data_IF_867117636479
#
_entry.id   IF_867117636479
#
_cell.length_a   1.000
_cell.length_b   1.000
_cell.length_c   1.000
_cell.angle_alpha   90.00
_cell.angle_beta   90.00
_cell.angle_gamma   90.00
#
_symmetry.space_group_name_H-M   'P 1'
#
loop_
_entity.id
_entity.type
_entity.pdbx_description
1 polymer ?
#
# COMPACT_ATOMS: atom_id res chain seq x y z
N UNK A 1 1.86 -21.51 -41.69
CA UNK A 1 1.63 -21.00 -40.41
C UNK A 1 2.15 -19.15 -40.63
N UNK A 2 1.32 -18.30 -40.62
CA UNK A 2 1.88 -16.31 -41.14
C UNK A 2 2.84 -16.40 -39.98
N UNK A 3 3.79 -15.46 -40.78
CA UNK A 3 4.60 -14.62 -39.76
C UNK A 3 4.23 -13.86 -38.45
N UNK A 4 2.79 -13.59 -38.16
CA UNK A 4 2.60 -12.73 -37.49
C UNK A 4 2.20 -14.51 -35.93
N UNK A 5 1.48 -15.32 -36.91
CA UNK A 5 1.49 -16.22 -35.92
C UNK A 5 2.58 -16.65 -34.95
N UNK A 6 4.17 -16.80 -36.26
CA UNK A 6 4.91 -17.02 -35.11
C UNK A 6 5.22 -16.52 -34.27
N UNK A 7 5.22 -14.82 -34.36
CA UNK A 7 6.25 -13.96 -33.43
C UNK A 7 5.14 -13.67 -32.39
N UNK A 8 3.41 -14.19 -32.40
CA UNK A 8 2.92 -14.19 -30.96
C UNK A 8 3.19 -15.71 -30.59
N UNK A 9 3.77 -16.32 -30.92
CA UNK A 9 4.13 -18.21 -30.56
C UNK A 9 5.28 -17.84 -29.44
N UNK A 10 6.31 -17.19 -30.31
CA UNK A 10 7.55 -16.62 -29.52
C UNK A 10 7.52 -15.76 -28.28
N UNK A 11 6.31 -15.10 -28.43
CA UNK A 11 6.32 -14.02 -27.03
C UNK A 11 5.60 -14.61 -25.59
N UNK A 12 4.82 -15.60 -26.92
CA UNK A 12 3.90 -16.17 -25.74
C UNK A 12 5.07 -17.86 -25.10
N UNK A 13 6.34 -18.29 -25.84
CA UNK A 13 7.17 -18.85 -25.57
C UNK A 13 7.76 -18.51 -24.21
N UNK A 14 8.47 -17.00 -24.29
CA UNK A 14 9.06 -16.25 -23.48
C UNK A 14 8.37 -16.14 -22.45
N UNK A 15 7.31 -15.46 -22.44
CA UNK A 15 6.37 -15.59 -21.22
C UNK A 15 6.20 -16.70 -20.57
N UNK A 16 6.02 -17.84 -21.04
CA UNK A 16 5.84 -19.01 -19.88
C UNK A 16 7.15 -19.52 -19.54
N UNK A 17 8.69 -19.18 -20.03
CA UNK A 17 9.76 -19.22 -19.61
C UNK A 17 9.53 -18.09 -18.16
N UNK A 18 9.24 -17.19 -18.49
CA UNK A 18 9.78 -16.26 -17.31
C UNK A 18 8.70 -16.29 -16.37
N UNK A 19 7.25 -17.16 -16.78
CA UNK A 19 6.15 -17.43 -15.60
C UNK A 19 6.85 -18.41 -15.07
N UNK A 20 7.60 -19.30 -15.24
CA UNK A 20 8.23 -20.61 -14.46
C UNK A 20 9.36 -20.00 -14.20
N UNK A 21 10.42 -19.55 -14.02
CA UNK A 21 11.48 -19.13 -13.56
C UNK A 21 10.57 -17.83 -12.17
N UNK A 22 9.33 -17.10 -12.56
CA UNK A 22 8.66 -16.80 -11.21
C UNK A 22 8.32 -17.49 -10.36
N UNK A 23 7.82 -18.47 -10.97
CA UNK A 23 6.37 -19.51 -9.82
C UNK A 23 8.03 -20.36 -8.90
N UNK A 24 9.13 -20.69 -9.50
CA UNK A 24 10.11 -21.38 -8.62
C UNK A 24 10.60 -19.82 -7.72
N UNK A 25 10.32 -18.67 -7.99
CA UNK A 25 11.10 -17.62 -7.10
C UNK A 25 9.54 -17.81 -5.62
N UNK A 26 8.61 -17.70 -6.37
CA UNK A 26 7.65 -17.74 -5.12
C UNK A 26 7.45 -18.93 -4.87
N UNK A 27 7.58 -20.18 -4.93
CA UNK A 27 8.00 -21.56 -4.19
C UNK A 27 8.81 -21.10 -2.86
N UNK A 28 9.89 -20.17 -2.98
CA UNK A 28 11.06 -20.00 -2.08
C UNK A 28 10.53 -19.09 -0.98
N UNK A 29 9.17 -17.97 -1.59
CA UNK A 29 8.44 -17.28 -0.25
C UNK A 29 7.83 -18.29 0.25
N UNK A 30 7.25 -19.36 -0.33
CA UNK A 30 6.21 -20.42 -0.03
C UNK A 30 7.28 -21.48 1.88
N UNK A 31 8.36 -21.32 1.87
CA UNK A 31 8.74 -21.40 3.16
C UNK A 31 8.40 -20.66 4.11
N UNK A 32 8.07 -19.36 4.02
CA UNK A 32 8.01 -18.14 4.95
C UNK A 32 6.49 -18.32 5.56
N UNK A 33 5.56 -18.98 5.15
CA UNK A 33 4.09 -19.52 4.96
C UNK A 33 4.02 -20.19 6.60
N UNK A 34 5.12 -20.75 7.23
CA UNK A 34 5.00 -21.95 8.46
C UNK A 34 5.41 -20.63 9.65
N UNK A 35 6.49 -20.14 8.80
CA UNK A 35 7.13 -18.91 9.93
C UNK A 35 6.17 -18.08 10.15
N UNK A 36 5.56 -16.76 9.19
CA UNK A 36 4.17 -16.20 9.57
C UNK A 36 3.29 -16.69 9.94
N UNK A 37 2.61 -17.88 10.24
CA UNK A 37 1.54 -18.56 10.60
C UNK A 37 2.03 -18.84 12.41
N UNK A 38 3.37 -19.05 12.69
CA UNK A 38 4.08 -19.66 14.12
C UNK A 38 4.26 -17.52 14.87
N UNK A 39 4.38 -16.66 13.40
CA UNK A 39 4.17 -15.48 14.56
C UNK A 39 2.83 -15.20 14.61
N UNK A 40 2.13 -15.51 13.73
CA UNK A 40 0.73 -14.93 13.61
C UNK A 40 0.05 -15.69 15.38
N UNK A 41 0.40 -16.77 15.23
CA UNK A 41 -0.10 -17.27 16.58
C UNK A 41 0.52 -16.37 17.67
N UNK A 42 1.53 -16.56 18.08
CA UNK A 42 2.34 -15.73 19.12
C UNK A 42 1.81 -14.17 19.51
N UNK A 43 1.48 -13.80 18.12
CA UNK A 43 0.45 -12.35 18.29
C UNK A 43 -0.40 -12.36 18.39
N UNK A 44 -1.92 -14.03 18.42
CA UNK A 44 -2.86 -14.21 18.99
C UNK A 44 -2.59 -14.27 20.66
N UNK A 45 -1.67 -15.31 21.05
CA UNK A 45 -1.37 -15.40 22.41
C UNK A 45 -1.22 -13.91 23.10
N UNK A 46 -0.36 -12.90 22.39
CA UNK A 46 -0.20 -11.57 23.12
C UNK A 46 -1.72 -10.53 23.16
N UNK A 47 -2.64 -10.93 22.62
CA UNK A 47 -3.66 -10.12 22.43
C UNK A 47 -4.42 -10.84 23.49
N UNK A 48 -4.45 -12.14 24.22
CA UNK A 48 -5.14 -12.61 25.29
C UNK A 48 -4.58 -11.54 26.65
N UNK A 49 -3.65 -10.85 26.55
CA UNK A 49 -2.73 -10.51 27.75
C UNK A 49 -3.45 -8.72 27.84
N UNK A 50 -3.84 -8.59 26.26
CA UNK A 50 -4.36 -7.27 26.37
C UNK A 50 -5.51 -6.45 26.93
N UNK A 51 -5.86 -4.85 27.26
CA UNK A 51 -7.28 -4.65 27.83
C UNK A 51 -8.07 -4.63 26.75
N UNK A 52 -8.13 -5.16 25.68
CA UNK A 52 -9.06 -4.73 24.94
C UNK A 52 -9.53 -3.86 24.44
N UNK A 53 -9.35 -2.59 24.73
CA UNK A 53 -9.23 -1.03 24.60
C UNK A 53 -8.49 -0.66 23.46
N UNK A 54 -8.56 0.44 22.29
CA UNK A 54 -8.12 0.80 21.69
C UNK A 54 -8.07 2.19 21.74
N UNK A 55 -8.38 2.77 22.84
CA UNK A 55 -8.88 4.08 23.40
C UNK A 55 -7.25 5.10 24.16
N UNK A 56 -6.52 5.75 23.58
CA UNK A 56 -5.08 6.55 24.20
C UNK A 56 -4.27 5.50 24.63
N UNK A 57 -4.11 5.54 25.84
CA UNK A 57 -2.76 4.78 26.57
C UNK A 57 -3.69 3.44 26.58
N UNK A 58 -5.12 3.25 27.13
CA UNK A 58 -5.11 1.53 27.14
C UNK A 58 -4.61 0.92 25.87
N UNK A 59 -4.72 1.42 24.90
CA UNK A 59 -4.68 0.58 23.51
C UNK A 59 -2.98 0.12 23.76
N UNK A 60 -1.61 0.65 24.62
CA UNK A 60 -0.49 0.08 24.93
C UNK A 60 -0.30 -0.88 26.05
N UNK A 61 -1.90 -1.12 27.07
CA UNK A 61 -1.77 -1.57 28.45
C UNK A 61 -1.70 -3.10 28.02
N UNK A 62 -1.18 -3.91 28.63
CA UNK A 62 -0.91 -5.43 28.62
C UNK A 62 -0.49 -6.39 29.94
N UNK A 63 -1.47 -7.04 30.37
CA UNK A 63 -0.85 -7.62 31.40
C UNK A 63 0.16 -8.29 31.49
N UNK A 64 0.94 -8.36 32.93
CA UNK A 64 2.68 -8.36 33.14
C UNK A 64 3.02 -10.01 32.29
N UNK A 65 4.22 -9.64 31.54
CA UNK A 65 4.66 -11.45 30.49
C UNK A 65 3.83 -11.63 29.48
N UNK A 66 2.74 -11.00 28.92
CA UNK A 66 1.97 -11.23 28.04
C UNK A 66 1.26 -12.17 28.42
N UNK A 67 0.98 -12.44 30.04
CA UNK A 67 -0.06 -13.51 30.33
C UNK A 67 -1.64 -13.14 30.50
N UNK A 68 -2.72 -14.08 30.02
CA UNK A 68 -4.35 -13.82 30.38
C UNK A 68 -3.99 -13.30 32.02
N UNK A 69 -4.97 -12.11 31.87
CA UNK A 69 -5.07 -11.64 33.09
C UNK A 69 -6.43 -12.72 33.48
N UNK A 70 -5.88 -12.60 35.05
CA UNK A 70 -7.29 -12.83 36.30
C UNK A 70 -8.44 -12.29 36.21
N UNK A 71 -8.14 -11.08 35.54
CA UNK A 71 -9.46 -9.99 35.87
C UNK A 71 -9.53 -9.24 34.33
N UNK A 72 -10.56 -8.88 34.05
CA UNK A 72 -10.68 -8.17 32.25
C UNK A 72 -10.37 -6.84 33.10
N UNK A 73 -9.18 -6.15 32.02
CA UNK A 73 -9.35 -4.09 32.04
C UNK A 73 -10.87 -3.50 32.15
N UNK A 74 -11.13 -3.09 33.20
CA UNK A 74 -12.07 -2.01 33.48
C UNK A 74 -11.94 -0.50 32.44
N UNK A 75 -12.15 -0.86 31.23
CA UNK A 75 -12.41 0.59 30.73
C UNK A 75 -13.07 1.36 30.61
N UNK A 76 -13.98 1.78 31.40
CA UNK A 76 -14.66 2.41 31.85
C UNK A 76 -14.26 3.41 33.16
N UNK A 77 -13.03 2.82 33.85
CA UNK A 77 -12.98 3.26 34.89
C UNK A 77 -11.04 3.83 34.78
N UNK A 78 -10.42 2.89 33.63
CA UNK A 78 -9.47 3.02 33.35
C UNK A 78 -8.13 2.73 34.82
N UNK A 79 -7.32 3.13 35.16
CA UNK A 79 -5.99 3.09 36.03
C UNK A 79 -6.10 3.61 37.01
N UNK A 80 -7.60 4.20 37.40
CA UNK A 80 -7.97 5.23 38.44
C UNK A 80 -8.10 4.26 39.48
N UNK A 81 -8.75 3.35 39.69
CA UNK A 81 -8.61 2.21 40.50
C UNK A 81 -7.59 2.09 40.92
N UNK A 82 -7.08 1.94 41.95
CA UNK A 82 -5.75 0.83 42.30
C UNK A 82 -5.58 -0.50 43.11
N UNK A 83 -6.42 -1.38 42.12
CA UNK A 83 -7.02 -2.86 41.97
C UNK A 83 -6.30 -3.49 40.70
N UNK A 84 -5.77 -2.93 39.85
CA UNK A 84 -5.26 -3.43 38.63
C UNK A 84 -3.66 -3.88 38.38
N UNK A 85 -3.61 -4.34 39.40
CA UNK A 85 -1.97 -4.50 39.97
C UNK A 85 -1.74 -5.57 38.02
N UNK A 86 -0.23 -5.29 37.98
CA UNK A 86 -0.48 -6.49 37.02
C UNK A 86 -0.46 -5.94 35.26
N UNK A 87 -0.74 -4.64 34.92
CA UNK A 87 -1.24 -3.89 33.62
C UNK A 87 0.15 -2.93 33.78
N UNK A 88 0.55 -2.88 32.23
CA UNK A 88 1.68 -2.76 31.81
C UNK A 88 1.43 -1.72 30.52
N UNK A 89 2.13 -0.72 30.37
CA UNK A 89 2.03 -0.06 29.34
C UNK A 89 3.67 -1.15 28.13
N UNK A 90 2.94 -1.23 27.33
CA UNK A 90 4.18 -1.88 25.96
C UNK A 90 4.15 -1.12 24.83
N UNK A 91 5.36 -1.08 24.29
CA UNK A 91 5.56 -0.43 23.17
C UNK A 91 5.74 -1.18 21.95
N UNK A 92 5.86 -0.88 20.75
CA UNK A 92 6.16 -1.81 19.54
C UNK A 92 7.30 -2.76 19.45
N UNK A 93 8.28 -2.39 20.36
CA UNK A 93 9.47 -2.73 20.65
C UNK A 93 9.49 -4.00 21.56
N UNK A 94 8.64 -3.95 22.58
CA UNK A 94 8.44 -4.70 23.32
C UNK A 94 7.78 -5.93 23.11
N UNK A 95 7.15 -5.48 21.92
CA UNK A 95 6.62 -6.80 21.20
C UNK A 95 7.38 -7.97 20.45
N UNK A 96 7.78 -6.74 19.13
CA UNK A 96 8.47 -7.35 18.95
C UNK A 96 9.89 -8.32 19.32
N UNK A 97 9.99 -8.00 20.33
CA UNK A 97 11.09 -8.59 21.23
C UNK A 97 10.88 -9.82 21.83
N UNK A 98 9.34 -9.90 22.21
CA UNK A 98 8.86 -10.71 22.72
C UNK A 98 8.61 -12.21 21.52
N UNK A 99 8.14 -11.62 20.92
CA UNK A 99 8.01 -12.78 19.58
C UNK A 99 9.56 -13.03 19.48
N UNK A 100 10.42 -12.58 18.90
CA UNK A 100 12.27 -13.05 18.65
C UNK A 100 12.45 -13.59 19.48
N UNK A 101 12.02 -13.78 20.89
CA UNK A 101 12.29 -14.62 22.12
C UNK A 101 11.81 -15.56 21.88
N UNK A 102 10.90 -15.64 21.73
CA UNK A 102 9.96 -17.09 21.44
C UNK A 102 10.02 -17.77 20.34
N UNK A 103 10.09 -17.34 19.25
CA UNK A 103 10.25 -17.75 17.84
C UNK A 103 11.79 -17.88 17.48
N UNK A 104 12.08 -19.38 17.11
CA UNK A 104 13.21 -19.65 16.22
C UNK A 104 13.77 -19.36 15.34
N UNK A 105 13.45 -18.63 14.42
CA UNK A 105 13.35 -18.46 13.04
C UNK A 105 13.98 -17.27 12.48
N UNK A 106 13.54 -17.05 11.49
CA UNK A 106 14.21 -15.30 10.94
C UNK A 106 13.25 -14.20 11.14
N UNK A 107 13.22 -13.10 11.66
CA UNK A 107 12.94 -11.98 12.11
C UNK A 107 11.91 -11.75 11.22
N UNK A 108 10.98 -10.45 11.34
CA UNK A 108 9.99 -9.99 10.11
C UNK A 108 10.55 -9.30 9.08
N UNK A 109 11.55 -8.24 9.66
CA UNK A 109 12.24 -7.70 9.01
C UNK A 109 13.00 -8.17 7.57
N UNK A 110 13.66 -9.49 8.42
CA UNK A 110 14.23 -10.47 7.36
C UNK A 110 13.16 -10.77 6.26
N UNK A 111 12.37 -11.51 6.56
CA UNK A 111 11.11 -11.90 5.78
C UNK A 111 10.68 -11.16 4.68
N UNK A 112 10.03 -10.02 4.95
CA UNK A 112 10.06 -8.34 4.62
C UNK A 112 10.64 -8.37 3.75
N UNK A 113 12.15 -8.38 3.97
CA UNK A 113 12.93 -8.08 2.89
C UNK A 113 12.97 -8.91 1.89
N UNK A 114 13.09 -10.47 2.16
CA UNK A 114 12.77 -11.31 1.05
C UNK A 114 11.70 -11.53 0.20
N UNK A 115 10.88 -11.40 0.77
CA UNK A 115 9.50 -11.25 -0.26
C UNK A 115 9.70 -9.62 -1.19
N UNK A 116 10.17 -8.59 -0.54
CA UNK A 116 10.05 -7.39 -1.45
C UNK A 116 11.46 -7.43 -2.55
N UNK A 117 12.14 -8.25 -2.27
CA UNK A 117 13.16 -8.76 -3.08
C UNK A 117 12.78 -9.48 -4.51
N UNK A 118 11.68 -10.17 -4.01
CA UNK A 118 11.32 -11.20 -5.13
C UNK A 118 9.93 -10.42 -6.04
N UNK A 119 8.93 -9.77 -5.04
CA UNK A 119 7.86 -8.71 -5.89
C UNK A 119 8.32 -7.67 -6.53
N UNK A 120 9.01 -6.65 -6.15
CA UNK A 120 9.19 -5.11 -6.06
C UNK A 120 10.43 -5.36 -7.02
N UNK A 121 11.22 -6.31 -7.65
CA UNK A 121 12.06 -6.35 -8.52
C UNK A 121 11.77 -6.87 -9.68
N UNK A 122 10.48 -7.65 -9.98
CA UNK A 122 9.58 -8.37 -10.74
C UNK A 122 8.89 -7.24 -11.71
N UNK A 123 8.85 -7.19 -13.14
CA UNK A 123 8.76 -6.59 -14.33
C UNK A 123 7.74 -7.77 -15.07
N UNK A 124 7.69 -8.49 -14.63
CA UNK A 124 6.98 -9.74 -15.18
C UNK A 124 5.54 -9.40 -15.48
N UNK A 125 4.94 -8.76 -14.53
CA UNK A 125 3.18 -8.27 -14.99
C UNK A 125 3.49 -7.10 -15.45
N UNK A 126 4.02 -6.23 -15.27
CA UNK A 126 3.91 -5.38 -16.39
C UNK A 126 4.50 -5.70 -17.97
N UNK A 127 5.09 -6.63 -17.74
CA UNK A 127 5.33 -6.81 -19.71
C UNK A 127 4.29 -8.01 -19.96
N UNK A 128 4.33 -8.77 -18.88
CA UNK A 128 3.01 -9.84 -19.38
C UNK A 128 1.61 -8.83 -20.06
N UNK A 129 1.26 -8.04 -19.03
CA UNK A 129 -0.04 -6.73 -19.78
C UNK A 129 1.17 -6.33 -20.88
N UNK A 130 1.52 -5.57 -20.87
CA UNK A 130 1.91 -4.97 -22.67
C UNK A 130 2.40 -5.74 -23.73
N UNK A 131 3.19 -6.96 -23.60
CA UNK A 131 2.70 -7.83 -24.70
C UNK A 131 1.66 -8.62 -25.20
N UNK A 132 0.77 -8.59 -23.85
CA UNK A 132 -0.78 -9.03 -24.32
C UNK A 132 -1.91 -8.00 -24.65
N UNK A 133 -1.21 -6.70 -24.71
CA UNK A 133 -2.35 -5.77 -24.71
C UNK A 133 -2.53 -5.97 -26.70
N UNK A 134 -2.19 -6.50 -27.16
CA UNK A 134 -3.01 -6.27 -28.64
C UNK A 134 -4.03 -7.51 -28.15
N UNK A 135 -4.47 -8.13 -27.67
CA UNK A 135 -6.15 -9.19 -27.51
C UNK A 135 -7.10 -8.56 -27.18
N UNK A 136 -6.44 -6.93 -26.46
CA UNK A 136 -8.17 -6.42 -26.27
C UNK A 136 -8.74 -5.91 -27.84
N UNK A 137 -7.98 -5.62 -28.91
CA UNK A 137 -7.85 -4.99 -30.30
C UNK A 137 -8.74 -6.84 -30.55
N UNK A 138 -8.96 -7.85 -30.67
CA UNK A 138 -10.00 -8.77 -31.16
C UNK A 138 -11.17 -9.25 -30.04
N UNK A 139 -12.53 -8.99 -30.91
CA UNK A 139 -13.79 -9.30 -30.54
C UNK A 139 -13.73 -10.52 -29.70
N UNK A 140 -13.22 -11.36 -30.50
CA UNK A 140 -13.04 -13.01 -29.72
C UNK A 140 -12.02 -13.33 -28.86
N UNK A 141 -11.85 -12.24 -28.21
CA UNK A 141 -11.06 -12.35 -27.04
C UNK A 141 -11.41 -12.35 -25.93
N UNK A 142 -12.58 -11.16 -25.96
CA UNK A 142 -13.39 -10.49 -24.63
C UNK A 142 -13.12 -11.84 -23.30
N UNK A 143 -13.48 -12.39 -23.35
CA UNK A 143 -13.52 -13.29 -21.81
C UNK A 143 -11.68 -13.08 -21.23
N UNK A 144 -10.90 -13.05 -22.58
CA UNK A 144 -8.88 -12.97 -21.96
C UNK A 144 -8.66 -11.58 -21.47
N UNK A 145 -9.45 -10.69 -22.42
CA UNK A 145 -9.59 -9.19 -21.82
C UNK A 145 -10.04 -9.00 -20.09
N UNK A 146 -11.17 -10.03 -20.12
CA UNK A 146 -11.46 -9.89 -18.17
C UNK A 146 -9.91 -10.81 -17.67
N UNK A 147 -9.74 -11.75 -18.03
CA UNK A 147 -8.19 -11.77 -16.82
C UNK A 147 -7.31 -11.05 -17.17
N UNK A 148 -6.99 -10.36 -18.02
CA UNK A 148 -5.60 -9.66 -18.60
C UNK A 148 -6.16 -7.99 -17.42
N UNK A 149 -7.08 -7.61 -17.34
CA UNK A 149 -7.69 -6.58 -16.39
C UNK A 149 -7.39 -7.08 -15.09
N UNK A 150 -7.75 -8.32 -14.98
CA UNK A 150 -7.67 -8.96 -13.25
C UNK A 150 -6.02 -9.04 -12.81
N UNK A 151 -5.19 -9.08 -13.80
CA UNK A 151 -3.66 -9.37 -13.52
C UNK A 151 -3.45 -7.89 -13.48
N UNK A 152 -3.61 -7.01 -14.50
CA UNK A 152 -3.51 -5.91 -14.38
C UNK A 152 -3.46 -5.29 -13.21
N UNK A 153 -4.76 -5.52 -12.19
CA UNK A 153 -5.50 -4.74 -11.19
C UNK A 153 -4.57 -5.66 -10.06
N UNK A 154 -3.55 -6.25 -10.01
CA UNK A 154 -3.55 -7.17 -8.98
C UNK A 154 -2.89 -6.67 -8.14
N UNK A 155 -3.70 -6.24 -6.83
CA UNK A 155 -2.68 -5.64 -5.47
C UNK A 155 -1.46 -6.49 -4.71
N UNK A 156 -0.73 -6.46 -4.90
CA UNK A 156 0.69 -7.56 -4.20
C UNK A 156 0.73 -7.74 -3.14
N UNK A 157 0.17 -6.40 -2.24
CA UNK A 157 0.45 -6.69 -0.64
C UNK A 157 -0.82 -5.85 0.02
N UNK A 158 -1.97 -6.07 0.41
CA UNK A 158 -3.04 -5.56 1.74
C UNK A 158 -1.82 -4.80 2.46
N UNK A 159 -2.19 -3.89 2.22
CA UNK A 159 -1.12 -2.64 3.16
C UNK A 159 -1.84 -2.76 4.88
N UNK A 160 -0.62 -2.77 5.88
CA UNK A 160 -0.98 -2.92 7.22
C UNK A 160 -2.02 -1.95 7.55
N UNK A 161 -2.29 -0.97 6.94
CA UNK A 161 -3.05 0.02 7.54
C UNK A 161 -4.61 -0.31 7.55
N UNK A 162 -4.69 -0.95 6.20
CA UNK A 162 -5.68 -0.98 5.30
C UNK A 162 -6.47 -1.79 6.20
N UNK A 163 -5.72 -3.38 6.95
CA UNK A 163 -6.22 -4.46 8.11
C UNK A 163 -6.46 -3.78 9.28
N UNK A 164 -5.58 -2.47 9.83
CA UNK A 164 -5.84 -1.87 11.03
C UNK A 164 -6.93 -1.15 10.82
N UNK A 165 -7.29 -0.18 9.79
CA UNK A 165 -8.83 0.34 9.46
C UNK A 165 -10.12 -0.70 9.51
N UNK A 166 -9.84 -1.97 9.08
CA UNK A 166 -10.88 -2.27 9.29
C UNK A 166 -11.04 -3.62 10.13
N UNK A 167 -9.92 -3.38 11.13
CA UNK A 167 -9.78 -4.56 12.40
C UNK A 167 -10.23 -3.14 13.65
N UNK A 168 -10.38 -1.95 13.08
CA UNK A 168 -10.53 -0.90 14.43
C UNK A 168 -12.08 -0.85 14.82
N UNK A 169 -12.68 -0.85 15.50
CA UNK A 169 -13.57 -0.63 16.18
C UNK A 169 -14.33 0.56 15.85
N UNK A 170 -15.88 0.76 14.94
CA UNK A 170 -16.84 1.84 13.89
C UNK A 170 -17.46 2.02 15.25
N UNK A 171 -17.44 3.31 16.04
CA UNK A 171 -18.28 3.19 17.05
C UNK A 171 -18.49 4.32 17.94
N UNK A 172 -18.95 5.36 18.93
CA UNK A 172 -18.72 5.84 20.16
C UNK A 172 -18.13 4.64 21.23
N UNK A 173 -17.09 5.63 21.52
CA UNK A 173 -16.52 4.50 22.51
C UNK A 173 -17.28 5.05 24.19
N UNK A 174 -18.11 4.56 25.22
CA UNK A 174 -18.58 5.07 26.40
C UNK A 174 -17.00 4.43 27.22
N UNK A 175 -16.74 5.77 28.01
CA UNK A 175 -15.58 5.83 29.56
C UNK A 175 -15.55 7.05 30.65
N UNK A 176 -15.42 6.95 31.44
CA UNK A 176 -15.22 7.76 32.04
C UNK A 176 -13.59 8.32 32.52
N UNK A 177 -13.17 7.57 31.74
CA UNK A 177 -11.83 7.81 31.39
C UNK A 177 -11.22 9.00 30.69
N UNK A 178 -11.17 10.54 31.32
CA UNK A 178 -10.94 11.56 30.42
C UNK A 178 -9.79 11.44 29.99
N UNK A 179 -8.52 10.68 30.69
CA UNK A 179 -7.34 11.09 29.76
C UNK A 179 -6.99 9.76 28.48
N UNK A 180 -7.55 8.72 28.54
CA UNK A 180 -7.71 8.06 27.77
C UNK A 180 -8.73 8.51 26.34
N UNK A 181 -9.84 9.39 26.88
CA UNK A 181 -10.34 10.17 25.49
C UNK A 181 -9.74 10.61 24.74
N UNK A 182 -8.30 11.84 25.76
CA UNK A 182 -7.96 12.99 25.47
C UNK A 182 -7.25 12.61 24.30
N UNK A 183 -6.39 11.51 24.65
CA UNK A 183 -5.59 10.91 23.33
C UNK A 183 -6.29 10.51 22.10
N UNK A 184 -7.18 9.79 21.92
CA UNK A 184 -8.44 9.06 20.73
C UNK A 184 -8.03 7.92 20.64
N UNK A 185 -8.42 7.83 19.49
CA UNK A 185 -8.04 5.83 19.32
C UNK A 185 -7.14 5.86 18.76
N UNK A 186 -6.65 4.71 19.49
CA UNK A 186 -4.86 4.69 18.99
C UNK A 186 -4.58 3.09 18.41
N UNK A 187 -4.08 2.19 17.86
CA UNK A 187 -3.53 0.63 17.45
C UNK A 187 -2.75 0.58 18.33
N UNK A 188 -3.40 -0.41 19.01
CA UNK A 188 -2.35 -1.36 19.65
C UNK A 188 -1.42 -2.04 19.43
N UNK A 189 -0.19 -1.86 19.70
CA UNK A 189 1.15 -2.42 19.00
C UNK A 189 1.00 -3.98 18.30
N UNK A 190 0.20 -5.08 19.33
CA UNK A 190 0.03 -6.11 18.83
C UNK A 190 -0.91 -6.29 17.55
N UNK A 191 -1.59 -5.64 17.67
CA UNK A 191 -2.85 -5.54 16.28
C UNK A 191 -1.71 -4.74 15.38
N UNK A 192 -0.77 -3.34 15.22
CA UNK A 192 0.00 -3.43 14.17
C UNK A 192 1.37 -4.30 14.14
N UNK A 193 1.73 -5.33 14.54
CA UNK A 193 2.19 -6.23 14.14
C UNK A 193 1.63 -7.27 13.92
N UNK A 194 0.21 -8.09 14.16
CA UNK A 194 -0.59 -8.84 13.29
C UNK A 194 -0.88 -8.23 12.00
N UNK A 195 -0.86 -6.84 12.18
CA UNK A 195 -1.72 -6.23 10.88
C UNK A 195 -0.24 -6.68 9.40
N UNK A 196 0.85 -6.17 10.19
CA UNK A 196 2.33 -6.30 9.11
C UNK A 196 2.38 -7.43 8.87
N UNK A 197 2.34 -8.72 9.52
CA UNK A 197 2.05 -9.92 9.33
C UNK A 197 1.70 -10.74 8.37
N UNK A 198 0.19 -10.56 8.46
CA UNK A 198 -0.85 -10.78 7.55
C UNK A 198 -1.05 -9.85 6.34
N UNK A 199 -0.07 -8.92 6.22
CA UNK A 199 -0.24 -7.95 5.13
C UNK A 199 1.14 -9.12 4.59
N UNK A 200 2.26 -9.24 4.99
CA UNK A 200 3.56 -10.12 4.73
C UNK A 200 2.51 -11.32 4.19
N UNK A 201 1.39 -11.87 4.53
CA UNK A 201 1.20 -13.73 4.08
C UNK A 201 0.33 -13.20 2.97
N UNK A 202 -0.46 -11.90 2.29
CA UNK A 202 -1.02 -12.04 1.14
C UNK A 202 -0.10 -11.85 0.45
N UNK A 203 1.28 -11.35 0.18
CA UNK A 203 1.99 -11.28 -0.72
C UNK A 203 2.14 -13.08 -1.74
N UNK A 204 2.24 -14.10 -1.18
CA UNK A 204 2.56 -15.29 -1.76
C UNK A 204 1.15 -15.86 -2.30
N UNK A 205 0.44 -15.49 -1.32
CA UNK A 205 -1.06 -15.44 -2.24
C UNK A 205 -1.38 -15.12 -3.33
N UNK A 206 -1.37 -13.67 -3.17
CA UNK A 206 -1.06 -12.97 -4.49
C UNK A 206 -0.10 -13.26 -5.17
N UNK A 207 1.03 -13.70 -5.65
CA UNK A 207 2.02 -14.10 -6.54
C UNK A 207 1.21 -15.54 -6.70
N UNK A 208 0.86 -16.42 -6.10
CA UNK A 208 0.25 -17.73 -6.64
C UNK A 208 -0.90 -17.15 -7.50
N UNK A 209 -1.89 -16.23 -7.19
CA UNK A 209 -2.85 -15.77 -8.22
C UNK A 209 -2.76 -15.40 -9.25
N UNK A 210 -1.89 -14.75 -9.57
CA UNK A 210 -1.47 -14.04 -11.00
C UNK A 210 -0.67 -15.32 -11.46
N UNK A 211 0.32 -16.40 -11.12
CA UNK A 211 0.54 -17.39 -11.45
C UNK A 211 -0.46 -18.30 -12.53
N UNK A 212 -1.59 -18.49 -11.66
CA UNK A 212 -2.74 -19.02 -12.24
C UNK A 212 -3.62 -18.29 -13.04
N UNK A 213 -3.73 -17.16 -12.58
CA UNK A 213 -4.55 -16.36 -14.10
C UNK A 213 -3.13 -15.99 -15.12
N UNK A 214 -2.24 -15.89 -15.04
CA UNK A 214 -1.19 -15.70 -16.42
C UNK A 214 -1.30 -17.47 -17.19
N UNK A 215 -0.99 -18.40 -16.11
CA UNK A 215 -1.54 -19.76 -17.22
C UNK A 215 -2.73 -19.89 -17.45
N UNK A 216 -3.60 -19.61 -17.24
CA UNK A 216 -4.92 -19.93 -17.40
C UNK A 216 -5.40 -18.53 -19.06
N UNK A 217 -4.85 -17.49 -18.98
CA UNK A 217 -4.69 -16.67 -19.84
C UNK A 217 -3.89 -16.79 -21.19
N UNK A 218 -2.51 -17.41 -20.96
CA UNK A 218 -1.49 -17.94 -21.79
C UNK A 218 -2.62 -19.34 -22.42
N UNK A 219 -2.45 -20.25 -21.56
CA UNK A 219 -3.18 -21.01 -22.36
C UNK A 219 -4.87 -21.34 -22.92
N UNK A 220 -5.68 -20.14 -22.65
CA UNK A 220 -6.49 -19.89 -23.59
C UNK A 220 -6.35 -18.95 -24.88
N UNK A 221 -5.36 -18.20 -24.84
CA UNK A 221 -5.01 -17.65 -26.10
C UNK A 221 -4.06 -18.32 -27.31
N UNK A 222 -3.36 -19.55 -26.30
CA UNK A 222 -2.77 -20.50 -27.50
C UNK A 222 -3.69 -21.48 -27.73
N UNK A 223 -5.16 -21.75 -27.15
CA UNK A 223 -5.67 -23.08 -27.84
C UNK A 223 -6.78 -22.23 -28.68
N UNK A 224 -6.97 -21.03 -28.68
CA UNK A 224 -7.80 -20.30 -29.50
C UNK A 224 -6.81 -19.92 -30.98
N UNK A 225 -5.55 -19.44 -30.94
CA UNK A 225 -4.88 -19.86 -32.08
C UNK A 225 -4.68 -20.80 -32.84
N UNK A 226 -4.55 -21.81 -31.85
CA UNK A 226 -4.57 -23.17 -32.26
C UNK A 226 -5.55 -23.79 -33.46
N UNK A 227 -6.53 -23.21 -32.96
CA UNK A 227 -8.17 -23.00 -33.64
C UNK A 227 -8.30 -22.41 -35.19
N UNK A 228 -7.89 -21.16 -34.94
CA UNK A 228 -8.57 -20.25 -35.94
C UNK A 228 -7.05 -19.32 -35.96
N UNK A 229 -7.07 -20.15 -37.52
CA UNK A 229 -5.67 -19.05 -37.75
C UNK A 229 -5.34 -17.76 -38.47
N UNK A 230 -6.89 -17.46 -38.29
CA UNK A 230 -7.09 -16.35 -39.07
C UNK A 230 -7.32 -15.24 -38.04
N UNK A 231 -7.37 -15.38 -36.57
CA UNK A 231 -7.50 -14.89 -35.67
C UNK A 231 -7.11 -13.78 -35.43
N UNK A 232 -5.57 -13.83 -35.75
CA UNK A 232 -4.65 -12.86 -35.49
C UNK A 232 -4.79 -11.58 -37.32
N UNK A 233 -5.42 -12.30 -37.93
CA UNK A 233 -5.50 -11.35 -39.23
C UNK A 233 -6.23 -10.18 -39.07
N UNK A 234 -7.19 -9.97 -38.51
CA UNK A 234 -8.13 -8.99 -38.05
C UNK A 234 -7.28 -7.57 -37.11
N UNK A 235 -6.18 -7.70 -36.84
CA UNK A 235 -5.38 -7.07 -35.85
C UNK A 235 -4.34 -6.05 -37.13
N UNK A 236 -4.33 -5.25 -37.13
CA UNK A 236 -4.19 -4.04 -37.84
C UNK A 236 -2.89 -3.50 -37.22
N UNK A 237 -2.85 -3.56 -36.41
CA UNK A 237 -1.76 -2.94 -35.43
C UNK A 237 -0.59 -3.39 -35.36
N UNK A 238 -0.26 -4.98 -34.70
CA UNK A 238 1.21 -5.37 -34.61
C UNK A 238 2.09 -4.94 -35.01
N UNK A 239 2.21 -4.22 -36.37
CA UNK A 239 3.78 -3.28 -36.90
C UNK A 239 4.35 -2.53 -36.55
N UNK A 240 3.59 -1.76 -35.73
CA UNK A 240 4.19 -0.45 -34.70
C UNK A 240 4.08 -0.51 -33.50
N UNK A 241 4.17 -1.52 -32.12
CA UNK A 241 3.90 -1.43 -31.07
C UNK A 241 5.69 -1.98 -30.36
N UNK A 242 6.32 -2.61 -31.21
CA UNK A 242 7.51 -3.42 -30.75
C UNK A 242 8.70 -2.74 -31.03
N UNK A 243 8.72 -1.37 -31.54
CA UNK A 243 9.98 -0.78 -31.46
C UNK A 243 10.31 0.61 -30.75
N UNK A 244 9.18 0.63 -30.26
CA UNK A 244 9.25 2.54 -29.13
C UNK A 244 8.80 2.28 -27.79
N UNK A 245 8.60 0.91 -27.09
CA UNK A 245 8.01 0.94 -25.74
C UNK A 245 9.22 0.01 -24.96
N UNK A 246 10.46 -0.45 -25.11
CA UNK A 246 11.60 -0.53 -24.16
C UNK A 246 12.07 0.52 -23.40
N UNK A 247 12.14 1.75 -23.85
CA UNK A 247 13.19 3.01 -23.71
C UNK A 247 12.74 4.17 -22.88
N UNK A 248 11.50 3.98 -22.89
CA UNK A 248 10.79 5.30 -22.15
C UNK A 248 9.54 4.89 -20.96
N UNK A 249 9.40 3.25 -20.55
CA UNK A 249 8.79 3.28 -19.49
C UNK A 249 9.62 2.79 -17.97
N UNK A 250 10.25 3.51 -17.29
CA UNK A 250 11.44 3.45 -16.55
C UNK A 250 11.32 4.75 -14.98
N UNK A 251 10.05 5.62 -15.67
CA UNK A 251 9.64 6.90 -14.85
C UNK A 251 7.97 6.62 -14.67
N UNK A 252 7.36 5.72 -14.38
CA UNK A 252 6.02 5.47 -13.88
C UNK A 252 6.01 5.50 -11.74
N UNK A 253 6.93 4.82 -11.71
CA UNK A 253 7.22 4.14 -10.29
C UNK A 253 7.52 4.59 -9.33
N UNK A 254 8.30 6.59 -9.66
CA UNK A 254 8.55 7.60 -8.42
C UNK A 254 7.21 8.83 -8.70
N UNK A 255 6.73 8.42 -9.19
CA UNK A 255 5.77 9.83 -8.58
C UNK A 255 4.96 9.64 -6.90
N UNK A 256 5.92 10.42 -6.39
CA UNK A 256 5.61 11.01 -5.06
C UNK A 256 4.58 12.06 -5.01
N UNK A 257 3.45 11.68 -4.81
CA UNK A 257 2.51 12.71 -4.35
C UNK A 257 2.74 13.58 -3.11
N UNK A 258 3.72 14.61 -3.27
CA UNK A 258 2.84 15.26 -1.85
C UNK A 258 1.93 15.88 -1.89
N UNK A 259 1.13 15.59 -1.26
CA UNK A 259 -0.46 16.16 -0.77
C UNK A 259 -0.16 17.14 0.33
N UNK A 260 0.74 18.16 0.44
CA UNK A 260 0.21 19.75 0.70
C UNK A 260 -0.98 20.05 1.51
N UNK A 261 -1.45 19.31 2.54
CA UNK A 261 -2.74 19.63 3.36
C UNK A 261 -2.50 20.63 4.35
N UNK A 262 -2.43 22.43 3.72
CA UNK A 262 -2.52 23.12 4.31
C UNK A 262 -3.95 22.80 5.57
N UNK A 263 -3.74 22.82 6.74
CA UNK A 263 -5.20 22.82 7.11
C UNK A 263 -4.76 24.27 8.00
N UNK A 264 -5.52 25.26 7.79
CA UNK A 264 -6.13 26.21 8.51
C UNK A 264 -6.61 25.95 9.86
N UNK A 265 -5.52 25.82 10.60
CA UNK A 265 -5.59 25.81 12.24
C UNK A 265 -5.63 27.16 12.85
N UNK A 266 -6.99 27.38 12.92
CA UNK A 266 -7.25 28.96 13.97
C UNK A 266 -5.98 28.88 14.81
N UNK A 267 -5.43 29.76 14.04
CA UNK A 267 -4.15 30.69 14.79
C UNK A 267 -5.22 32.10 15.98
N UNK A 268 -5.59 31.92 16.99
CA UNK A 268 -5.80 33.40 17.90
C UNK A 268 -4.51 33.49 18.59
N UNK A 269 -4.09 34.72 18.04
CA UNK A 269 -3.37 35.56 18.72
C UNK A 269 -1.58 34.77 18.74
N UNK A 270 -0.68 35.37 17.93
CA UNK A 270 0.41 35.83 18.35
C UNK A 270 1.56 35.95 17.12
N UNK A 271 2.05 36.95 16.74
CA UNK A 271 3.02 37.40 15.85
C UNK A 271 3.01 36.72 14.39
N UNK A 272 3.34 38.15 13.54
CA UNK A 272 3.40 38.10 12.30
C UNK A 272 4.83 37.47 11.96
N UNK A 273 4.59 36.53 11.08
CA UNK A 273 5.97 36.11 10.55
C UNK A 273 5.75 36.15 9.55
N UNK A 274 7.08 36.89 8.81
CA UNK A 274 7.30 37.46 7.36
C UNK A 274 7.05 36.08 6.60
N UNK A 275 5.63 36.05 5.88
CA UNK A 275 5.65 34.91 4.90
C UNK A 275 6.64 35.01 4.09
N UNK A 276 7.65 36.09 3.69
CA UNK A 276 8.78 36.06 2.35
C UNK A 276 9.59 35.49 3.00
N UNK A 277 10.14 34.84 4.07
CA UNK A 277 11.27 33.96 4.42
C UNK A 277 10.88 32.56 4.63
N UNK A 278 9.76 32.39 5.14
CA UNK A 278 9.08 30.56 4.98
C UNK A 278 9.24 29.80 3.44
N UNK A 279 8.93 31.28 2.36
CA UNK A 279 8.93 30.63 0.99
C UNK A 279 10.72 30.73 0.79
N UNK A 280 11.19 31.41 1.23
CA UNK A 280 12.59 31.04 0.93
C UNK A 280 13.35 30.04 1.24
N UNK A 281 13.51 29.61 2.30
CA UNK A 281 13.89 28.48 2.82
C UNK A 281 13.15 27.13 2.08
N UNK A 282 11.90 27.07 1.87
CA UNK A 282 11.22 25.99 0.94
C UNK A 282 11.88 25.96 0.01
N UNK A 283 12.26 26.92 -0.71
CA UNK A 283 12.68 26.72 -2.25
C UNK A 283 14.37 26.96 -2.68
N UNK A 284 15.20 26.05 -1.66
CA UNK A 284 16.59 26.34 -1.66
C UNK A 284 16.81 25.17 -3.03
N UNK A 285 15.89 24.68 -3.67
CA UNK A 285 16.47 23.19 -4.27
C UNK A 285 16.38 23.11 -6.05
N UNK A 286 17.60 22.48 -6.17
CA UNK A 286 18.22 22.51 -7.66
C UNK A 286 16.78 22.49 -8.73
N UNK A 287 17.21 23.56 -9.61
CA UNK A 287 16.05 23.81 -11.02
C UNK A 287 15.97 22.90 -11.86
N UNK A 288 16.84 21.74 -11.90
CA UNK A 288 16.59 20.33 -12.43
C UNK A 288 15.26 19.54 -12.00
N UNK A 289 15.18 19.47 -10.18
CA UNK A 289 14.40 19.06 -9.91
C UNK A 289 12.91 19.31 -10.08
N UNK A 290 12.32 20.10 -10.83
CA UNK A 290 11.05 21.03 -10.98
C UNK A 290 10.49 20.63 -12.28
N UNK A 291 11.24 19.88 -12.67
CA UNK A 291 10.59 19.33 -14.40
C UNK A 291 9.71 18.38 -14.53
N UNK A 292 9.41 17.93 -13.01
CA UNK A 292 8.77 16.55 -13.46
C UNK A 292 7.54 16.10 -12.07
N UNK A 293 7.46 17.56 -11.35
CA UNK A 293 6.64 17.55 -9.81
C UNK A 293 5.33 18.07 -10.39
N UNK A 294 4.21 16.99 -11.32
CA UNK A 294 2.79 17.85 -11.53
C UNK A 294 2.07 18.17 -9.69
N UNK A 295 2.11 19.50 -9.99
CA UNK A 295 1.88 19.74 -8.46
C UNK A 295 0.27 20.05 -8.93
N UNK A 296 -1.09 18.94 -8.27
CA UNK A 296 -2.51 19.34 -7.92
C UNK A 296 -2.95 20.19 -7.16
N UNK A 297 -3.51 21.03 -7.06
CA UNK A 297 -3.76 21.95 -6.72
C UNK A 297 -5.25 21.69 -6.55
N UNK A 298 -6.04 20.82 -5.39
CA UNK A 298 -7.51 20.85 -4.97
C UNK A 298 -7.87 22.27 -4.46
N UNK A 299 -8.57 22.61 -5.13
CA UNK A 299 -9.19 24.41 -4.58
C UNK A 299 -10.53 23.85 -3.99
N UNK A 300 -10.87 23.43 -2.74
CA UNK A 300 -12.24 23.94 -2.33
C UNK A 300 -12.48 25.31 -2.75
N UNK A 301 -13.92 25.15 -2.55
CA UNK A 301 -14.59 26.69 -3.27
C UNK A 301 -14.52 27.85 -1.69
N UNK A 302 -14.34 27.58 -0.69
CA UNK A 302 -13.77 28.44 0.13
C UNK A 302 -12.65 29.63 -0.29
N UNK A 303 -11.46 28.79 -0.98
CA UNK A 303 -10.09 29.35 -1.03
C UNK A 303 -9.96 30.58 -2.23
N UNK A 304 -11.08 30.22 -3.26
CA UNK A 304 -11.34 30.90 -4.37
C UNK A 304 -11.89 32.29 -4.23
N UNK A 305 -12.51 32.91 -3.30
CA UNK A 305 -12.90 33.45 -2.79
C UNK A 305 -12.22 34.28 -1.98
N UNK A 306 -11.28 33.92 -1.43
CA UNK A 306 -9.85 34.44 -0.61
C UNK A 306 -9.02 34.70 -1.64
N UNK A 307 -8.58 33.97 -2.59
CA UNK A 307 -7.65 34.26 -4.04
C UNK A 307 -8.31 35.66 -4.60
N UNK A 308 -9.51 35.49 -4.84
CA UNK A 308 -10.00 36.53 -5.44
C UNK A 308 -9.80 38.02 -4.84
N UNK A 309 -10.19 38.08 -3.48
CA UNK A 309 -9.97 39.19 -2.48
C UNK A 309 -8.74 39.20 -2.72
N UNK A 310 -7.61 38.66 -2.52
CA UNK A 310 -6.51 38.93 -2.31
C UNK A 310 -5.72 39.51 -4.00
N UNK A 311 -6.07 38.57 -4.81
CA UNK A 311 -5.94 39.22 -6.36
C UNK A 311 -6.29 40.88 -6.79
N UNK A 312 -7.45 41.12 -6.16
CA UNK A 312 -8.34 42.38 -5.65
C UNK A 312 -7.34 43.55 -5.05
N UNK A 313 -6.90 43.00 -3.83
CA UNK A 313 -6.26 43.97 -3.15
C UNK A 313 -4.95 44.27 -3.89
N UNK A 314 -4.26 43.45 -4.29
CA UNK A 314 -2.91 43.41 -5.14
C UNK A 314 -2.82 44.68 -6.18
N UNK A 315 -4.43 44.68 -6.96
CA UNK A 315 -4.39 45.27 -8.03
C UNK A 315 -4.75 46.78 -7.89
N UNK A 316 -5.55 46.98 -6.74
CA UNK A 316 -6.06 48.26 -5.67
C UNK A 316 -4.39 48.62 -5.47
N UNK A 317 -4.01 48.18 -4.58
CA UNK A 317 -2.37 48.96 -4.13
C UNK A 317 -1.75 49.14 -5.39
N UNK A 318 -1.76 48.55 -6.16
CA UNK A 318 -0.75 48.43 -8.05
C UNK A 318 -1.34 49.91 -8.50
N UNK A 319 -2.31 50.37 -8.38
CA UNK A 319 -3.36 51.57 -8.84
C UNK A 319 -2.41 52.71 -7.68
N UNK A 320 -2.82 52.19 -6.86
CA UNK A 320 -2.88 53.60 -5.77
C UNK A 320 -0.91 53.83 -5.80
N UNK A 321 -0.08 52.84 -6.13
CA UNK A 321 1.40 53.47 -6.46
C UNK A 321 1.67 53.99 -7.93
N UNK A 322 0.57 53.69 -8.64
CA UNK A 322 0.83 54.68 -10.08
C UNK A 322 0.02 56.10 -10.09
N UNK A 323 -0.08 56.63 -8.95
CA UNK A 323 -0.47 58.04 -8.74
C UNK A 323 -0.25 58.54 -7.88
#
# INVERSE_FOLDING_TARGET
MSEKNKKVNDIINNLITELQEFEDSVKQCDTYSHDLKEILEITSEIGSSWSGSWLGYHADLYYTNFQRPPMRFDADSGLSLRRQRGWEAKTYDDIVRFINHRYNGPTLEEIESSLDNIILKNDLPDKLCSDLSFIRNIDKLRSEVEILDKIENITWQIPASNLINEWMPKGRYLTSDIEAVSQGIRTAPHISCRARVSSLRSIPYQANNFIKWSKKLIGQIETKISIDENLLQDTKIIENSSIENSSNNKDFRNKVYVVIGVSTVCFGAIGVINTTEFVKQFFSFDPQLLSNIAIVLFFTPFIVAGALVVYWSITEISKRLRN
#
